data_IF_918335424561
#
_entry.id   IF_918335424561
#
_cell.length_a   1.000
_cell.length_b   1.000
_cell.length_c   1.000
_cell.angle_alpha   90.00
_cell.angle_beta   90.00
_cell.angle_gamma   90.00
#
_symmetry.space_group_name_H-M   'P 1'
#
loop_
_entity.id
_entity.type
_entity.pdbx_description
1 polymer ?
#
# COMPACT_ATOMS: atom_id res chain seq x y z
N UNK A 1 -14.19 2.51 1.01
CA UNK A 1 -13.50 2.98 0.66
C UNK A 1 -12.37 3.21 1.60
N UNK A 2 -11.00 3.81 1.26
CA UNK A 2 -10.18 3.20 2.16
C UNK A 2 -9.78 4.00 3.62
N UNK A 3 -10.07 4.01 4.58
CA UNK A 3 -10.19 4.50 5.62
C UNK A 3 -8.89 4.76 6.06
N UNK A 4 -8.03 4.04 6.04
CA UNK A 4 -6.59 4.12 6.41
C UNK A 4 -5.78 4.33 5.62
N UNK A 5 -5.96 5.02 4.22
CA UNK A 5 -5.42 4.84 3.43
C UNK A 5 -5.71 7.18 2.96
N UNK A 6 -4.45 7.74 3.31
CA UNK A 6 -4.78 8.98 2.47
C UNK A 6 -3.97 9.50 1.98
N UNK A 7 -4.44 10.31 0.90
CA UNK A 7 -3.27 10.93 0.29
C UNK A 7 -3.45 12.52 0.34
N UNK A 8 -2.17 12.90 0.87
CA UNK A 8 -2.07 14.48 0.84
C UNK A 8 -1.16 14.92 0.24
N UNK A 9 -1.08 16.35 -0.18
CA UNK A 9 0.29 16.73 -0.93
C UNK A 9 1.28 17.09 -0.19
N UNK A 10 0.69 17.52 1.32
CA UNK A 10 2.26 17.95 1.99
C UNK A 10 2.76 16.90 3.11
N UNK A 11 2.11 15.62 2.36
CA UNK A 11 2.59 14.34 3.30
C UNK A 11 2.87 13.34 1.95
N UNK A 12 3.69 12.10 2.45
CA UNK A 12 4.48 11.65 1.03
C UNK A 12 4.63 12.15 -0.19
N UNK A 13 4.69 13.46 -0.09
CA UNK A 13 4.63 14.04 -1.39
C UNK A 13 3.78 13.96 -2.27
N UNK A 14 2.22 13.99 -1.06
CA UNK A 14 1.00 13.34 -2.27
C UNK A 14 0.75 12.10 -2.56
N UNK A 15 1.62 11.00 -2.53
CA UNK A 15 1.71 9.52 -2.91
C UNK A 15 0.87 9.10 -1.23
N UNK A 16 -0.39 8.32 -2.01
CA UNK A 16 -0.98 7.23 -1.17
C UNK A 16 -0.31 6.97 0.13
N UNK A 17 -0.68 7.32 1.42
CA UNK A 17 -0.11 6.55 2.76
C UNK A 17 -0.84 6.27 3.79
N UNK A 18 0.02 5.51 4.77
CA UNK A 18 -1.15 4.72 5.85
C UNK A 18 -1.70 6.08 6.38
N UNK A 19 -2.82 6.44 7.16
CA UNK A 19 -3.24 7.51 7.98
C UNK A 19 -2.65 7.60 9.26
N UNK A 20 -2.50 8.81 9.15
CA UNK A 20 -1.83 8.86 10.61
C UNK A 20 -0.16 8.64 10.59
N UNK A 21 0.46 8.12 9.59
CA UNK A 21 2.09 7.81 9.88
C UNK A 21 2.32 8.88 8.42
N UNK A 22 3.42 8.62 7.90
CA UNK A 22 4.59 9.12 6.62
C UNK A 22 4.55 8.05 5.97
N UNK A 23 3.92 6.72 6.08
CA UNK A 23 4.77 5.60 5.30
C UNK A 23 4.02 5.55 4.06
N UNK A 24 4.63 5.58 2.70
CA UNK A 24 3.34 4.94 1.74
C UNK A 24 3.45 3.53 2.00
N UNK A 25 2.24 3.21 1.05
CA UNK A 25 1.88 2.06 0.65
C UNK A 25 2.47 2.19 -0.21
N UNK A 26 3.14 2.64 -1.12
CA UNK A 26 3.86 1.73 -2.11
C UNK A 26 5.47 1.18 -1.29
N UNK A 27 5.40 1.45 -0.44
CA UNK A 27 6.83 1.45 0.23
C UNK A 27 6.56 -0.31 1.24
N UNK A 28 5.68 -0.32 1.80
CA UNK A 28 4.56 -1.77 1.97
C UNK A 28 4.45 -2.44 1.07
N UNK A 29 3.93 -2.71 -0.01
CA UNK A 29 3.73 -3.60 -1.11
C UNK A 29 4.89 -3.75 -1.22
N UNK A 30 6.05 -3.14 -1.86
CA UNK A 30 7.46 -3.47 -2.40
C UNK A 30 8.43 -4.35 -1.23
N UNK A 31 7.58 -4.07 0.25
CA UNK A 31 8.59 -5.08 1.19
C UNK A 31 7.76 -6.42 1.08
N UNK A 32 6.21 -6.49 1.16
CA UNK A 32 5.59 -7.67 0.80
C UNK A 32 6.34 -8.30 -0.48
N UNK A 33 6.25 -7.47 -1.86
CA UNK A 33 6.82 -8.57 -2.96
C UNK A 33 8.45 -8.68 -2.93
N UNK A 34 9.03 -7.95 -1.80
CA UNK A 34 10.61 -8.39 -1.85
C UNK A 34 10.37 -9.99 -0.40
N UNK A 35 9.67 -10.39 0.01
CA UNK A 35 9.41 -11.60 0.83
C UNK A 35 9.19 -11.23 1.93
N UNK A 36 9.10 -10.04 2.50
CA UNK A 36 8.91 -9.91 3.89
C UNK A 36 7.34 -9.84 4.63
N UNK A 37 7.80 -10.48 5.38
CA UNK A 37 6.37 -10.81 6.05
C UNK A 37 5.68 -10.18 7.23
N UNK A 38 3.93 -10.27 6.95
CA UNK A 38 3.48 -9.28 7.60
C UNK A 38 4.17 -8.86 9.32
N UNK A 39 4.20 -10.09 9.66
CA UNK A 39 5.05 -9.92 11.23
C UNK A 39 5.99 -8.86 11.16
N UNK A 40 6.65 -9.07 10.47
CA UNK A 40 8.48 -7.96 9.93
C UNK A 40 7.95 -6.91 10.21
N UNK A 41 6.86 -6.66 9.38
CA UNK A 41 6.77 -5.31 9.12
C UNK A 41 6.11 -4.36 10.22
N UNK A 42 5.00 -5.70 10.71
CA UNK A 42 4.53 -5.17 12.49
C UNK A 42 5.78 -4.49 13.07
N UNK A 43 6.51 -5.61 13.08
CA UNK A 43 7.99 -5.16 14.20
C UNK A 43 8.89 -3.93 13.83
N UNK A 44 8.70 -3.77 12.72
CA UNK A 44 10.01 -3.03 12.27
C UNK A 44 8.86 -1.16 11.89
N UNK A 45 8.02 -1.61 12.13
CA UNK A 45 7.26 -0.05 12.02
C UNK A 45 5.90 -0.20 13.16
N UNK A 46 5.83 0.14 13.99
CA UNK A 46 5.09 0.08 15.68
C UNK A 46 3.97 0.44 15.65
N UNK A 47 3.83 1.36 14.85
CA UNK A 47 2.42 2.42 14.54
C UNK A 47 1.61 1.83 13.56
N UNK A 48 1.94 0.57 13.38
CA UNK A 48 1.55 -0.05 11.93
C UNK A 48 0.63 -1.12 12.70
N UNK A 49 -0.74 -1.53 12.24
CA UNK A 49 -1.48 -2.85 12.28
C UNK A 49 -1.61 -3.35 11.22
N UNK A 50 -2.05 -4.34 11.51
CA UNK A 50 -2.66 -5.85 10.32
C UNK A 50 -3.77 -5.10 9.30
N UNK A 51 -4.71 -4.33 10.13
CA UNK A 51 -5.61 -3.81 9.16
C UNK A 51 -4.72 -2.40 8.11
N UNK A 52 -3.73 -2.20 8.41
CA UNK A 52 -3.61 -1.08 7.77
C UNK A 52 -2.38 -1.55 6.58
N UNK A 53 -1.75 -3.51 6.97
CA UNK A 53 -1.71 -3.54 5.61
C UNK A 53 -2.32 -4.29 4.79
N UNK A 54 -2.93 -4.68 5.19
CA UNK A 54 -4.24 -5.05 4.41
C UNK A 54 -4.97 -4.41 3.92
N UNK A 55 -4.70 -3.42 4.47
CA UNK A 55 -5.41 -2.11 3.18
C UNK A 55 -4.89 -1.52 2.40
N UNK A 56 -3.64 -1.42 2.82
CA UNK A 56 -2.26 -1.39 1.67
C UNK A 56 -2.67 -2.60 0.56
N UNK A 57 -2.86 -3.70 0.21
CA UNK A 57 -3.22 -4.01 -0.09
C UNK A 57 -4.12 -4.73 -1.11
N UNK A 58 -5.45 -4.01 -0.78
CA UNK A 58 -6.71 -4.09 -0.91
C UNK A 58 -6.33 -2.43 -1.85
N UNK A 59 -5.83 -1.77 -2.06
CA UNK A 59 -5.62 -0.57 -2.07
C UNK A 59 -4.91 -0.41 -3.76
N UNK A 60 -3.89 -1.24 -3.34
CA UNK A 60 -3.38 -1.86 -4.93
C UNK A 60 -3.90 -2.34 -5.61
N UNK A 61 -4.78 -3.43 -5.27
CA UNK A 61 -5.37 -4.70 -5.77
C UNK A 61 -6.43 -3.67 -6.82
N UNK A 62 -7.05 -2.63 -6.30
CA UNK A 62 -8.23 -1.60 -6.94
C UNK A 62 -7.18 -0.30 -7.86
N UNK A 63 -6.17 -0.48 -7.59
CA UNK A 63 -5.61 0.52 -8.98
C UNK A 63 -5.22 -0.69 -9.65
N UNK A 64 -5.00 -1.32 -9.55
CA UNK A 64 -4.49 -2.34 -10.68
C UNK A 64 -5.68 -2.72 -11.41
N UNK A 65 -6.99 -2.88 -10.99
CA UNK A 65 -7.95 -3.33 -11.30
C UNK A 65 -8.32 -2.56 -12.26
N UNK A 66 -8.18 -1.11 -12.17
CA UNK A 66 -8.52 0.20 -12.75
C UNK A 66 -7.86 0.82 -14.01
N UNK A 67 -6.60 -0.27 -14.33
CA UNK A 67 -5.94 -0.32 -14.98
C UNK A 67 -5.79 -0.84 -16.20
N UNK A 68 -6.89 -0.87 -17.06
CA UNK A 68 -7.50 -1.95 -18.41
C UNK A 68 -6.58 -1.23 -18.95
N UNK A 69 -5.45 -2.45 -19.08
CA UNK A 69 -4.73 -2.30 -20.62
C UNK A 69 -5.04 -3.34 -21.65
N UNK A 70 -4.85 -3.35 -22.50
CA UNK A 70 -5.48 -4.27 -23.78
C UNK A 70 -4.21 -4.78 -23.68
N UNK A 71 -3.76 -4.75 -23.03
CA UNK A 71 -2.32 -6.31 -23.65
C UNK A 71 -2.60 -7.36 -24.40
N UNK A 72 -1.91 -7.78 -24.88
CA UNK A 72 -2.24 -9.01 -25.20
C UNK A 72 -1.15 -9.97 -24.76
N UNK A 73 -1.08 -9.72 -23.68
CA UNK A 73 -0.24 -10.63 -23.12
C UNK A 73 -0.08 -11.72 -23.91
N UNK A 74 -0.30 -12.08 -24.75
CA UNK A 74 0.36 -13.07 -25.37
C UNK A 74 0.11 -13.99 -24.51
N UNK A 75 0.21 -14.03 -24.13
CA UNK A 75 0.47 -14.91 -23.62
C UNK A 75 0.92 -15.39 -23.62
#
# INVERSE_FOLDING_TARGET
MYERITINSQICHGQACIKGTRIPVHQIIRMLANGDKIDDLLEDYSSLKTQDIYACLDYAAALAEEQITPIEYAV
#
